data_IF_034880537995
#
_entry.id   IF_034880537995
#
_cell.length_a   1.000
_cell.length_b   1.000
_cell.length_c   1.000
_cell.angle_alpha   90.00
_cell.angle_beta   90.00
_cell.angle_gamma   90.00
#
_symmetry.space_group_name_H-M   'P 1'
#
loop_
_entity.id
_entity.type
_entity.pdbx_description
1 polymer ?
#
# COMPACT_ATOMS: atom_id res chain seq x y z
N UNK A 1 -25.54 0.44 0.98
CA UNK A 1 -25.27 -0.42 0.34
C UNK A 1 -25.16 -1.22 0.58
N UNK A 2 -25.72 -2.84 -0.26
CA UNK A 2 -25.62 -4.01 0.26
C UNK A 2 -24.90 -4.88 -1.28
N UNK A 3 -23.58 -4.30 -1.10
CA UNK A 3 -22.52 -4.85 -2.34
C UNK A 3 -22.99 -6.34 -2.01
N UNK A 4 -23.17 -6.93 -3.00
CA UNK A 4 -23.11 -8.67 -2.96
C UNK A 4 -21.79 -9.13 -2.86
N UNK A 5 -21.26 -9.84 -1.60
CA UNK A 5 -19.91 -10.58 -1.52
C UNK A 5 -19.35 -10.69 -3.08
N UNK A 6 -20.38 -11.47 -4.17
CA UNK A 6 -19.53 -11.44 -5.43
C UNK A 6 -19.05 -10.21 -5.78
N UNK A 7 -19.65 -9.00 -5.74
CA UNK A 7 -19.24 -7.67 -6.34
C UNK A 7 -18.21 -7.38 -6.16
N UNK A 8 -17.85 -7.58 -4.15
CA UNK A 8 -17.01 -7.16 -3.70
C UNK A 8 -15.46 -7.93 -4.29
N UNK A 9 -15.57 -8.98 -4.35
CA UNK A 9 -14.82 -9.82 -5.10
C UNK A 9 -14.12 -10.05 -5.93
N UNK A 10 -14.93 -9.76 -6.88
CA UNK A 10 -14.64 -9.45 -8.26
C UNK A 10 -14.31 -7.96 -8.25
N UNK A 11 -14.58 -6.73 -7.40
CA UNK A 11 -13.29 -5.68 -7.08
C UNK A 11 -12.22 -5.77 -6.67
N UNK A 12 -12.16 -6.52 -6.02
CA UNK A 12 -11.21 -6.98 -5.00
C UNK A 12 -9.45 -7.82 -6.23
N UNK A 13 -10.30 -8.77 -6.80
CA UNK A 13 -9.26 -9.29 -7.85
C UNK A 13 -9.39 -8.86 -8.84
N UNK A 14 -9.79 -7.50 -9.12
CA UNK A 14 -9.45 -6.55 -10.39
C UNK A 14 -8.41 -5.61 -10.03
N UNK A 15 -9.11 -4.97 -8.74
CA UNK A 15 -7.62 -4.04 -7.99
C UNK A 15 -6.69 -4.42 -7.80
N UNK A 16 -6.30 -6.14 -7.06
CA UNK A 16 -4.96 -6.70 -6.67
C UNK A 16 -4.22 -7.05 -7.48
N UNK A 17 -4.94 -7.28 -8.98
CA UNK A 17 -4.17 -7.59 -9.66
C UNK A 17 -3.58 -9.41 -10.21
N UNK A 18 -4.66 -10.03 -9.55
CA UNK A 18 -5.31 -11.52 -9.48
C UNK A 18 -6.21 -11.94 -10.90
N UNK A 19 -6.16 -10.89 -11.80
CA UNK A 19 -7.13 -11.42 -12.71
C UNK A 19 -6.39 -11.56 -14.24
N UNK A 20 -6.43 -12.27 -15.15
CA UNK A 20 -6.18 -12.62 -16.80
C UNK A 20 -6.23 -11.09 -17.53
N UNK A 21 -6.07 -11.00 -18.74
CA UNK A 21 -6.30 -10.08 -19.55
C UNK A 21 -7.23 -9.57 -20.16
N UNK A 22 -7.87 -10.98 -20.13
CA UNK A 22 -10.04 -11.18 -20.55
C UNK A 22 -10.54 -10.40 -19.59
N UNK A 23 -10.60 -10.96 -18.59
CA UNK A 23 -11.32 -10.28 -17.36
C UNK A 23 -10.89 -9.09 -16.74
N UNK A 24 -9.86 -8.51 -17.04
CA UNK A 24 -9.78 -6.76 -16.93
C UNK A 24 -10.50 -6.33 -18.33
N UNK A 25 -10.70 -6.88 -19.46
CA UNK A 25 -11.21 -6.66 -20.76
C UNK A 25 -12.63 -6.08 -20.07
N UNK A 26 -13.69 -7.77 -19.78
CA UNK A 26 -14.58 -7.55 -18.95
C UNK A 26 -15.31 -6.87 -18.11
N UNK A 27 -14.05 -6.81 -16.83
CA UNK A 27 -14.37 -5.72 -16.10
C UNK A 27 -14.55 -3.56 -16.64
N UNK A 28 -13.85 -3.58 -17.41
CA UNK A 28 -13.31 -2.69 -18.35
C UNK A 28 -15.18 -2.26 -18.65
N UNK A 29 -15.88 -2.81 -19.40
CA UNK A 29 -17.19 -3.26 -20.14
C UNK A 29 -18.06 -3.17 -19.65
N UNK A 30 -18.06 -4.29 -17.88
CA UNK A 30 -18.68 -3.87 -17.00
C UNK A 30 -19.13 -2.22 -16.34
N UNK A 31 -17.82 -1.87 -15.86
CA UNK A 31 -17.96 -0.43 -15.75
C UNK A 31 -18.58 0.77 -16.62
N UNK A 32 -18.72 0.33 -17.63
CA UNK A 32 -19.33 0.90 -19.12
C UNK A 32 -20.56 0.93 -18.84
N UNK A 33 -21.06 -0.30 -18.68
CA UNK A 33 -22.51 -0.55 -18.43
C UNK A 33 -23.22 -0.40 -17.52
N UNK A 34 -22.29 -0.46 -16.00
CA UNK A 34 -22.57 -0.16 -14.67
C UNK A 34 -22.20 1.27 -13.95
N UNK A 35 -23.18 2.10 -14.25
CA UNK A 35 -22.05 3.12 -13.29
C UNK A 35 -22.17 3.64 -11.99
N UNK A 36 -23.00 2.45 -11.15
CA UNK A 36 -23.08 2.09 -9.40
C UNK A 36 -21.52 1.21 -9.38
N UNK A 37 -21.27 0.35 -9.99
CA UNK A 37 -19.85 -0.68 -10.22
C UNK A 37 -18.43 0.20 -10.69
N UNK A 38 -18.77 1.16 -11.32
CA UNK A 38 -17.33 2.10 -11.31
C UNK A 38 -17.24 3.31 -10.29
N UNK A 39 -18.80 3.69 -9.58
CA UNK A 39 -18.17 4.29 -8.51
C UNK A 39 -17.87 3.58 -7.66
N UNK A 40 -18.05 2.20 -7.05
CA UNK A 40 -17.45 1.48 -5.97
C UNK A 40 -16.30 1.23 -6.15
N UNK A 41 -15.74 0.64 -7.55
CA UNK A 41 -14.37 0.77 -7.91
C UNK A 41 -13.39 1.97 -7.57
N UNK A 42 -14.06 2.57 -8.01
CA UNK A 42 -13.25 4.12 -7.72
C UNK A 42 -13.03 4.67 -6.32
N UNK A 43 -14.10 4.28 -5.46
CA UNK A 43 -14.02 5.10 -4.11
C UNK A 43 -13.07 3.73 -3.27
N UNK A 44 -13.06 1.95 -4.02
CA UNK A 44 -12.23 1.24 -2.90
C UNK A 44 -10.58 1.14 -3.55
N UNK A 45 -10.42 2.00 -4.62
CA UNK A 45 -9.28 2.48 -5.01
C UNK A 45 -8.72 3.45 -4.23
N UNK A 46 -9.69 4.28 -4.51
CA UNK A 46 -9.29 5.72 -3.25
C UNK A 46 -8.41 5.39 -2.24
N UNK A 47 -9.44 4.47 -1.57
CA UNK A 47 -9.54 4.34 0.37
C UNK A 47 -8.03 3.40 0.02
N UNK A 48 -7.73 2.47 -0.44
CA UNK A 48 -6.45 1.93 -0.91
C UNK A 48 -5.46 2.61 -0.79
N UNK A 49 -5.17 3.74 -2.16
CA UNK A 49 -4.05 4.41 -1.59
C UNK A 49 -4.18 5.50 -0.72
N UNK A 50 -5.63 5.97 -0.24
CA UNK A 50 -5.27 6.16 1.26
C UNK A 50 -4.36 5.67 2.17
N UNK A 51 -4.83 4.38 2.36
CA UNK A 51 -4.08 3.81 3.86
C UNK A 51 -3.14 3.20 3.85
N UNK A 52 -2.34 2.78 1.56
CA UNK A 52 -1.06 3.23 1.88
C UNK A 52 -0.48 4.11 1.84
N UNK A 53 -0.41 5.06 2.08
CA UNK A 53 0.15 6.35 1.81
C UNK A 53 -0.21 6.47 3.23
N UNK A 54 -0.64 6.26 3.84
CA UNK A 54 -0.78 6.75 5.67
C UNK A 54 0.16 5.83 6.26
N UNK A 55 0.11 4.49 5.65
CA UNK A 55 0.62 3.36 6.25
C UNK A 55 2.34 3.35 5.78
N UNK A 56 2.80 4.10 4.60
CA UNK A 56 4.34 4.11 4.62
C UNK A 56 4.63 5.54 5.42
N UNK A 57 3.67 6.22 5.46
CA UNK A 57 4.22 8.04 6.32
C UNK A 57 4.26 7.23 8.41
N UNK A 58 3.77 6.22 8.34
CA UNK A 58 3.97 5.51 9.77
C UNK A 58 4.82 4.92 9.71
N UNK A 59 5.04 3.88 8.79
CA UNK A 59 6.30 3.04 8.65
C UNK A 59 7.73 4.06 8.24
N UNK A 60 7.68 5.35 7.82
CA UNK A 60 8.85 6.11 7.35
C UNK A 60 9.07 6.93 9.34
N UNK A 61 8.33 6.86 9.71
CA UNK A 61 7.90 7.06 11.43
C UNK A 61 8.54 6.56 12.08
N UNK A 62 8.64 4.86 12.39
CA UNK A 62 9.25 4.11 12.80
C UNK A 62 10.70 3.73 12.59
N UNK A 63 10.80 4.00 11.19
CA UNK A 63 12.60 3.77 10.64
C UNK A 63 12.88 5.05 11.38
N UNK A 64 12.39 6.39 11.33
CA UNK A 64 13.26 7.51 11.50
C UNK A 64 13.37 7.39 13.32
N UNK A 65 12.42 6.63 13.76
CA UNK A 65 12.29 6.23 15.80
C UNK A 65 13.68 5.65 15.78
N UNK A 66 14.12 4.35 14.80
CA UNK A 66 15.10 3.42 15.24
C UNK A 66 15.81 4.11 14.85
N UNK A 67 16.88 4.46 13.91
CA UNK A 67 17.70 5.19 13.47
C UNK A 67 18.23 6.05 14.52
N UNK A 68 16.84 7.27 15.21
CA UNK A 68 17.15 8.04 16.03
C UNK A 68 17.42 7.33 17.57
N UNK A 69 17.32 5.98 18.33
CA UNK A 69 17.67 5.15 19.28
C UNK A 69 18.97 4.57 18.75
N UNK A 70 19.46 4.34 17.95
CA UNK A 70 20.56 3.37 17.36
C UNK A 70 21.60 4.23 17.19
N UNK A 71 21.57 5.50 16.91
CA UNK A 71 22.65 6.45 16.30
C UNK A 71 23.00 7.97 17.47
N UNK A 72 22.03 8.03 18.14
CA UNK A 72 22.11 8.66 19.50
C UNK A 72 22.19 8.15 20.80
N UNK A 73 21.55 7.09 20.89
CA UNK A 73 21.48 6.52 22.82
C UNK A 73 23.66 5.99 22.82
N UNK A 74 23.67 6.58 23.97
CA UNK A 74 25.54 6.05 23.85
C UNK A 74 25.51 4.67 24.48
N UNK A 75 24.10 3.43 24.61
CA UNK A 75 24.86 2.16 24.47
C UNK A 75 24.86 1.63 22.98
N UNK A 76 24.45 2.40 22.38
CA UNK A 76 24.71 2.14 20.82
C UNK A 76 25.89 2.66 19.91
N UNK A 77 26.59 3.05 20.57
CA UNK A 77 28.25 3.39 20.48
C UNK A 77 28.73 3.24 19.21
N UNK A 78 29.06 2.25 20.18
CA UNK A 78 29.94 0.72 19.01
C UNK A 78 29.42 0.50 17.82
N UNK A 79 28.09 0.21 17.71
CA UNK A 79 27.37 -0.16 16.90
C UNK A 79 27.32 0.98 15.65
N UNK A 80 27.13 2.21 16.39
CA UNK A 80 26.88 3.52 15.35
C UNK A 80 28.37 3.62 14.18
N UNK A 81 30.03 3.77 14.97
CA UNK A 81 31.25 3.49 14.70
C UNK A 81 31.34 2.42 13.82
N UNK A 82 31.01 1.19 14.38
CA UNK A 82 31.07 0.51 12.89
C UNK A 82 30.55 0.58 11.95
N UNK A 83 29.19 0.73 12.10
CA UNK A 83 28.29 1.45 10.73
C UNK A 83 28.82 2.61 9.74
N UNK A 84 29.28 3.26 10.69
CA UNK A 84 30.08 4.51 9.76
C UNK A 84 31.45 4.62 9.10
N UNK A 85 32.04 3.17 9.72
CA UNK A 85 33.46 3.03 8.96
C UNK A 85 33.31 2.09 7.57
N UNK A 86 32.06 1.50 7.33
CA UNK A 86 31.77 1.14 5.90
C UNK A 86 31.94 2.23 4.96
N UNK A 87 30.88 3.24 5.76
CA UNK A 87 30.86 4.48 4.85
C UNK A 87 31.89 5.70 4.58
N UNK A 88 33.23 5.06 4.98
CA UNK A 88 34.22 6.20 5.26
C UNK A 88 35.35 6.22 4.33
N UNK A 89 35.09 5.39 3.12
CA UNK A 89 35.97 6.00 2.05
C UNK A 89 35.56 6.34 1.11
#
# INVERSE_FOLDING_TARGET
MKTSLNELQLIEDFLLGNTNAEDKVLMQARQILQPDLKESVYWQQKTYRLIETYGREQLRKEIRQVHQMLFTAPEHLSFRERIQQFFSK
#
